data_IF_312964320927
#
_entry.id   IF_312964320927
#
_cell.length_a   1.000
_cell.length_b   1.000
_cell.length_c   1.000
_cell.angle_alpha   90.00
_cell.angle_beta   90.00
_cell.angle_gamma   90.00
#
_symmetry.space_group_name_H-M   'P 1'
#
loop_
_entity.id
_entity.type
_entity.pdbx_description
1 polymer ?
#
# COMPACT_ATOMS: atom_id res chain seq x y z
N UNK A 1 11.42 -17.62 -14.99
CA UNK A 1 10.91 -17.58 -16.28
C UNK A 1 9.10 -17.78 -15.71
N UNK A 2 8.39 -16.29 -16.11
CA UNK A 2 6.96 -16.12 -15.59
C UNK A 2 6.38 -16.96 -17.26
N UNK A 3 5.35 -17.81 -16.22
CA UNK A 3 4.45 -18.64 -17.44
C UNK A 3 3.29 -17.43 -17.55
N UNK A 4 3.61 -16.97 -19.05
CA UNK A 4 2.30 -15.84 -19.62
C UNK A 4 1.38 -16.95 -20.21
N UNK A 5 -0.08 -16.42 -19.71
CA UNK A 5 -1.26 -17.50 -20.25
C UNK A 5 -1.30 -17.05 -21.80
N UNK A 6 -0.78 -15.86 -21.56
CA UNK A 6 -1.79 -14.98 -23.22
C UNK A 6 -0.17 -14.71 -23.84
N UNK A 7 -0.12 -14.27 -24.96
CA UNK A 7 1.01 -13.76 -25.91
C UNK A 7 1.15 -12.01 -25.96
N UNK A 8 2.19 -11.45 -24.91
CA UNK A 8 2.22 -10.47 -24.47
C UNK A 8 2.17 -9.10 -25.09
N UNK A 9 2.39 -9.60 -26.01
CA UNK A 9 2.11 -8.51 -27.84
C UNK A 9 0.68 -8.34 -28.32
N UNK A 10 0.39 -9.16 -28.41
CA UNK A 10 -1.42 -9.36 -28.28
C UNK A 10 -2.39 -8.95 -27.97
N UNK A 11 -2.17 -9.47 -26.47
CA UNK A 11 -2.45 -8.61 -25.04
C UNK A 11 -2.71 -7.08 -25.17
N UNK A 12 -1.29 -6.36 -25.61
CA UNK A 12 -0.91 -5.40 -25.20
C UNK A 12 -1.41 -4.43 -26.41
N UNK A 13 -1.63 -4.92 -28.06
CA UNK A 13 -2.11 -4.63 -28.82
C UNK A 13 -3.66 -4.48 -28.49
N UNK A 14 -4.91 -5.58 -27.79
CA UNK A 14 -6.28 -5.50 -27.66
C UNK A 14 -6.40 -4.35 -26.70
N UNK A 15 -5.23 -4.22 -25.88
CA UNK A 15 -5.18 -2.79 -24.62
C UNK A 15 -5.59 -1.88 -25.24
N UNK A 16 -4.56 -1.52 -26.30
CA UNK A 16 -4.30 -0.31 -27.37
C UNK A 16 -5.28 0.03 -27.55
N UNK A 17 -6.79 -1.03 -28.24
CA UNK A 17 -7.35 -0.65 -29.02
C UNK A 17 -9.18 -0.45 -27.66
N UNK A 18 -8.13 -0.45 -26.70
CA UNK A 18 -9.57 -0.42 -25.59
C UNK A 18 -10.22 -1.29 -24.87
N UNK A 19 -9.94 -2.61 -25.15
CA UNK A 19 -10.59 -3.57 -24.06
C UNK A 19 -10.07 -3.99 -23.30
N UNK A 20 -11.12 -3.48 -22.29
CA UNK A 20 -11.30 -3.66 -20.80
C UNK A 20 -10.96 -4.90 -20.31
N UNK A 21 -11.43 -6.18 -21.05
CA UNK A 21 -10.97 -7.73 -20.49
C UNK A 21 -10.07 -8.11 -20.78
N UNK A 22 -9.10 -7.03 -22.06
CA UNK A 22 -7.84 -7.48 -21.83
C UNK A 22 -6.90 -6.91 -21.52
N UNK A 23 -7.61 -5.82 -20.75
CA UNK A 23 -6.49 -4.43 -19.30
C UNK A 23 -6.78 -5.60 -18.35
N UNK A 24 -7.74 -5.71 -18.39
CA UNK A 24 -7.80 -7.08 -16.62
C UNK A 24 -7.19 -8.02 -16.87
N UNK A 25 -6.78 -8.37 -17.92
CA UNK A 25 -6.30 -9.58 -17.46
C UNK A 25 -4.30 -9.49 -18.12
N UNK A 26 -4.43 -8.35 -18.03
CA UNK A 26 -2.62 -7.57 -18.27
C UNK A 26 -2.37 -7.17 -16.85
N UNK A 27 -3.52 -6.68 -15.76
CA UNK A 27 -3.34 -6.21 -14.46
C UNK A 27 -3.41 -7.52 -14.00
N UNK A 28 -4.08 -8.75 -14.00
CA UNK A 28 -4.13 -9.92 -13.35
C UNK A 28 -2.28 -9.94 -13.48
N UNK A 29 -2.07 -10.59 -14.94
CA UNK A 29 -0.39 -10.88 -14.83
C UNK A 29 0.42 -10.31 -14.28
N UNK A 30 0.63 -8.58 -14.33
CA UNK A 30 1.52 -7.63 -13.56
C UNK A 30 1.35 -7.20 -12.11
N UNK A 31 0.10 -7.25 -11.95
CA UNK A 31 -0.21 -6.61 -10.65
C UNK A 31 0.58 -7.22 -9.24
N UNK A 32 1.27 -8.88 -9.36
CA UNK A 32 1.74 -8.89 -7.97
C UNK A 32 3.08 -8.63 -8.04
N UNK A 33 3.99 -8.66 -9.34
CA UNK A 33 5.56 -7.97 -9.81
C UNK A 33 5.30 -6.54 -9.36
N UNK A 34 4.33 -6.01 -9.90
CA UNK A 34 3.62 -4.08 -9.39
C UNK A 34 4.14 -3.69 -8.39
N UNK A 35 3.59 -5.43 -7.59
CA UNK A 35 2.94 -4.80 -5.60
C UNK A 35 4.23 -5.16 -4.58
N UNK A 36 4.97 -6.06 -5.39
CA UNK A 36 5.89 -6.21 -4.49
C UNK A 36 6.97 -4.83 -5.10
N UNK A 37 7.17 -4.62 -6.02
CA UNK A 37 7.94 -3.25 -6.49
C UNK A 37 7.64 -2.27 -5.99
N UNK A 38 6.22 -1.69 -5.62
CA UNK A 38 6.09 -0.62 -4.92
C UNK A 38 6.19 -1.21 -3.44
N UNK A 39 5.55 -2.26 -2.33
CA UNK A 39 6.18 -2.81 -1.35
C UNK A 39 7.21 -2.86 -1.04
N UNK A 40 8.55 -3.01 -1.78
CA UNK A 40 10.30 -2.93 -1.44
C UNK A 40 10.46 -1.40 -1.40
N UNK A 41 10.32 -0.58 -2.18
CA UNK A 41 10.71 0.81 -2.17
C UNK A 41 10.45 1.28 -1.16
N UNK A 42 8.47 1.39 -0.51
CA UNK A 42 8.09 2.50 0.12
C UNK A 42 7.75 1.59 1.43
N UNK A 43 7.58 0.58 2.04
CA UNK A 43 7.66 -0.20 3.34
C UNK A 43 6.58 0.07 3.56
N UNK A 44 5.62 0.57 3.05
CA UNK A 44 4.22 0.69 3.78
C UNK A 44 2.96 -0.16 3.05
N UNK A 45 2.71 -1.21 3.79
CA UNK A 45 1.36 -1.63 3.27
C UNK A 45 0.47 -1.45 2.78
N UNK A 46 -0.35 -0.47 3.50
CA UNK A 46 -1.29 0.71 3.62
C UNK A 46 -1.65 1.33 2.71
N UNK A 47 0.05 1.69 2.02
CA UNK A 47 -0.43 2.98 0.46
C UNK A 47 -0.17 2.08 -0.73
N UNK A 48 0.18 0.69 -0.42
CA UNK A 48 0.88 -0.03 -1.70
C UNK A 48 0.05 -0.42 -2.53
N UNK A 49 -1.05 -0.67 -2.67
CA UNK A 49 -2.68 -1.10 -3.06
C UNK A 49 -2.51 0.20 -3.97
N UNK A 50 -2.99 1.28 -3.10
CA UNK A 50 -3.69 3.04 -3.65
C UNK A 50 -2.34 3.08 -5.17
N UNK A 51 -0.98 2.84 -4.92
CA UNK A 51 0.01 3.64 -5.80
C UNK A 51 0.29 2.02 -6.92
N UNK A 52 -0.33 0.95 -6.52
CA UNK A 52 -0.45 -0.19 -7.64
C UNK A 52 -1.59 0.31 -8.85
N UNK A 53 -2.56 0.58 -8.11
CA UNK A 53 -4.01 1.06 -8.70
C UNK A 53 -3.78 2.63 -9.57
N UNK A 54 -3.31 3.67 -9.08
CA UNK A 54 -2.50 4.84 -10.08
C UNK A 54 -1.54 4.64 -11.16
N UNK A 55 -0.66 3.13 -10.69
CA UNK A 55 0.05 3.05 -11.90
C UNK A 55 -0.31 2.25 -13.34
N UNK A 56 -1.47 1.18 -12.74
CA UNK A 56 -2.17 0.38 -13.63
C UNK A 56 -3.38 1.86 -14.34
N UNK A 57 -3.67 2.44 -13.37
CA UNK A 57 -4.43 3.77 -14.28
C UNK A 57 -3.57 4.87 -15.25
N UNK A 58 -2.20 5.21 -14.73
CA UNK A 58 -1.39 5.29 -16.16
C UNK A 58 -1.40 5.09 -17.64
N UNK A 59 -0.85 3.59 -16.74
CA UNK A 59 -1.03 2.07 -17.84
C UNK A 59 -2.22 2.38 -19.37
N UNK A 60 -2.98 2.83 -18.31
CA UNK A 60 -4.52 3.04 -19.38
C UNK A 60 -4.55 4.39 -19.91
N UNK A 61 -4.18 4.82 -19.43
CA UNK A 61 -4.09 6.34 -20.26
C UNK A 61 -3.35 6.43 -21.16
N UNK A 62 -1.82 5.88 -21.12
CA UNK A 62 -1.45 5.84 -22.12
C UNK A 62 -1.17 4.28 -22.86
N UNK A 63 -2.21 3.63 -23.09
CA UNK A 63 -2.34 2.73 -23.72
C UNK A 63 -1.88 2.58 -24.99
N UNK A 64 -2.23 3.34 -25.63
CA UNK A 64 -2.05 4.23 -27.67
C UNK A 64 -0.33 3.34 -27.50
N UNK A 65 0.28 3.89 -26.77
CA UNK A 65 1.84 3.05 -26.84
C UNK A 65 1.99 1.71 -26.19
N UNK A 66 0.94 1.11 -25.84
CA UNK A 66 1.89 0.24 -25.22
C UNK A 66 2.50 -1.08 -26.77
N UNK A 67 1.74 -1.05 -27.62
CA UNK A 67 2.39 -1.59 -28.78
C UNK A 67 3.58 -1.61 -29.39
N UNK A 68 4.12 -0.40 -29.22
CA UNK A 68 5.45 0.12 -29.70
C UNK A 68 6.69 -0.09 -28.68
N UNK A 69 6.68 -0.94 -26.87
CA UNK A 69 7.01 -1.12 -26.26
C UNK A 69 8.08 -2.30 -26.27
N UNK A 70 9.56 -2.45 -26.41
CA UNK A 70 9.87 -3.64 -26.98
C UNK A 70 10.11 -4.60 -25.48
N UNK A 71 10.13 -3.76 -24.35
CA UNK A 71 9.54 -4.56 -23.11
C UNK A 71 8.53 -4.16 -22.18
N UNK A 72 7.29 -4.46 -21.83
CA UNK A 72 6.50 -3.79 -21.03
C UNK A 72 7.12 -3.73 -19.71
N UNK A 73 7.64 -5.38 -19.37
CA UNK A 73 7.65 -5.43 -17.81
C UNK A 73 8.79 -4.56 -17.32
N UNK A 74 9.36 -3.87 -18.11
CA UNK A 74 10.74 -2.74 -17.73
C UNK A 74 10.50 -1.76 -18.01
N UNK A 75 9.08 -1.09 -18.45
CA UNK A 75 9.12 -0.01 -18.99
C UNK A 75 8.05 -0.06 -17.74
N UNK A 76 6.70 -0.81 -16.96
CA UNK A 76 5.93 -0.78 -16.18
C UNK A 76 6.87 -1.04 -14.80
N UNK A 77 8.07 -0.91 -14.53
CA UNK A 77 9.12 -0.84 -13.34
C UNK A 77 9.47 0.38 -13.54
N UNK A 78 10.15 0.74 -13.95
CA UNK A 78 10.18 2.23 -14.45
C UNK A 78 8.87 3.12 -13.75
N UNK A 79 7.31 2.81 -14.67
CA UNK A 79 6.08 3.72 -14.41
C UNK A 79 6.29 3.61 -12.58
N UNK A 80 6.11 2.30 -12.23
CA UNK A 80 5.89 2.28 -10.91
C UNK A 80 6.65 2.75 -9.83
N UNK A 81 8.01 2.58 -10.30
CA UNK A 81 9.64 3.49 -9.50
C UNK A 81 9.69 5.29 -9.51
N UNK A 82 8.72 5.39 -10.68
CA UNK A 82 8.27 7.11 -10.44
C UNK A 82 7.66 7.25 -9.75
N UNK A 83 6.35 6.56 -9.99
CA UNK A 83 4.71 6.79 -8.91
C UNK A 83 5.36 6.79 -7.87
N UNK A 84 6.37 6.07 -7.21
CA UNK A 84 6.68 5.25 -5.65
C UNK A 84 7.46 6.88 -5.22
N UNK A 85 8.40 7.17 -6.05
CA UNK A 85 9.22 8.17 -5.80
C UNK A 85 8.53 9.89 -5.70
N UNK A 86 7.70 9.91 -6.73
CA UNK A 86 6.72 10.66 -6.77
C UNK A 86 5.97 11.04 -5.21
N UNK A 87 5.45 10.07 -5.39
CA UNK A 87 4.69 9.88 -3.69
C UNK A 87 5.22 10.17 -2.58
N UNK A 88 6.45 9.79 -2.44
CA UNK A 88 7.49 9.77 -1.18
C UNK A 88 8.29 11.64 -1.63
N UNK A 89 8.26 11.89 -2.22
CA UNK A 89 8.36 13.40 -2.69
C UNK A 89 7.27 14.60 -1.87
N UNK A 90 6.49 14.50 -2.27
CA UNK A 90 5.03 14.78 -2.00
C UNK A 90 4.87 14.78 -0.74
N UNK A 91 5.22 13.63 0.13
CA UNK A 91 4.65 13.11 1.53
C UNK A 91 6.10 14.03 2.01
N UNK A 92 7.13 14.32 1.60
CA UNK A 92 7.84 14.99 2.15
C UNK A 92 7.90 16.72 2.50
N UNK A 93 7.03 17.12 1.59
CA UNK A 93 7.27 18.23 1.18
C UNK A 93 5.57 18.46 1.57
N UNK A 94 4.46 17.86 2.23
CA UNK A 94 3.19 17.93 2.97
C UNK A 94 3.74 17.75 4.48
N UNK A 95 4.47 17.26 4.61
CA UNK A 95 5.55 16.97 5.88
C UNK A 95 6.06 18.07 6.48
N UNK A 96 6.91 18.50 5.88
CA UNK A 96 7.63 19.86 5.45
C UNK A 96 6.80 21.02 5.90
N UNK A 97 5.52 21.25 5.39
CA UNK A 97 4.78 22.26 5.49
C UNK A 97 3.64 22.07 6.58
N UNK A 98 3.71 20.96 7.12
CA UNK A 98 2.80 20.57 8.44
C UNK A 98 3.65 20.98 9.40
N UNK A 99 4.71 20.93 9.43
CA UNK A 99 6.06 21.65 10.38
C UNK A 99 5.73 22.84 10.55
N UNK A 100 6.28 23.54 9.11
CA UNK A 100 5.96 24.89 9.33
C UNK A 100 4.74 25.12 9.85
N UNK A 101 3.09 25.22 9.80
CA UNK A 101 2.08 25.04 10.17
C UNK A 101 2.06 24.43 12.27
N UNK A 102 2.69 23.62 12.22
CA UNK A 102 2.87 23.26 14.02
C UNK A 102 3.41 24.49 14.57
N UNK A 103 4.75 24.90 13.97
CA UNK A 103 5.77 26.03 14.30
C UNK A 103 4.85 27.84 14.54
N UNK A 104 3.83 27.76 13.44
CA UNK A 104 3.79 29.17 13.26
C UNK A 104 2.20 28.84 14.38
N UNK A 105 1.34 27.96 14.74
CA UNK A 105 -0.03 27.56 15.40
C UNK A 105 0.66 27.15 16.86
N UNK A 106 1.84 27.23 16.99
CA UNK A 106 2.20 26.48 18.18
C UNK A 106 1.33 25.22 18.63
N UNK A 107 1.48 24.77 17.61
CA UNK A 107 0.77 23.28 18.23
C UNK A 107 1.50 22.44 18.55
N UNK A 108 1.47 21.34 20.00
CA UNK A 108 2.12 20.14 20.29
C UNK A 108 3.01 19.50 18.98
N UNK A 109 4.23 19.33 18.86
CA UNK A 109 4.85 18.31 17.90
C UNK A 109 4.30 17.11 17.78
N UNK A 110 3.29 16.15 17.01
CA UNK A 110 2.78 14.75 17.22
C UNK A 110 3.42 14.07 16.40
N UNK A 111 5.00 13.98 15.98
CA UNK A 111 5.36 13.68 15.29
C UNK A 111 6.12 11.94 15.72
N UNK A 112 5.68 10.92 15.28
CA UNK A 112 5.97 9.74 16.20
C UNK A 112 4.62 9.01 16.86
N UNK A 113 3.37 9.62 17.08
CA UNK A 113 2.60 8.70 17.67
C UNK A 113 1.62 8.07 16.26
N UNK A 114 1.86 7.04 16.04
CA UNK A 114 1.11 6.04 15.72
C UNK A 114 0.15 5.98 16.65
N UNK A 115 -1.13 6.73 16.23
CA UNK A 115 -2.12 6.60 17.25
C UNK A 115 -2.58 5.19 18.10
N UNK A 116 -1.55 4.42 17.85
CA UNK A 116 -1.65 2.94 18.74
C UNK A 116 -0.89 3.01 20.07
N UNK A 117 0.01 4.35 20.28
CA UNK A 117 -0.02 4.27 21.68
C UNK A 117 -0.87 4.89 22.63
N UNK A 118 -1.26 6.32 22.23
CA UNK A 118 -2.57 6.79 22.26
C UNK A 118 -3.88 5.78 22.82
N UNK A 119 -3.90 5.08 21.90
CA UNK A 119 -4.82 4.07 21.94
C UNK A 119 -5.05 3.17 23.04
N UNK A 120 -4.26 2.11 23.19
CA UNK A 120 -3.49 1.44 24.09
C UNK A 120 -3.19 1.78 25.48
N UNK A 121 -3.21 3.37 25.45
CA UNK A 121 -2.79 4.13 27.32
C UNK A 121 -4.03 4.66 27.32
N UNK A 122 -5.50 5.22 26.34
CA UNK A 122 -6.28 5.10 26.88
C UNK A 122 -7.57 3.93 26.80
N UNK A 123 -6.84 2.50 26.81
CA UNK A 123 -7.72 1.30 26.48
C UNK A 123 -7.09 1.15 28.10
N UNK A 124 -5.87 1.21 27.97
CA UNK A 124 -5.56 0.50 29.62
C UNK A 124 -5.85 1.55 30.98
N UNK A 125 -6.32 2.55 30.60
CA UNK A 125 -6.90 3.93 31.27
C UNK A 125 -8.51 3.64 31.85
N UNK A 126 -9.21 3.12 30.58
CA UNK A 126 -10.68 2.86 30.57
C UNK A 126 -10.67 1.35 31.25
N UNK A 127 -9.36 0.45 30.99
CA UNK A 127 -9.69 -0.82 31.97
C UNK A 127 -9.21 -0.68 33.26
N UNK A 128 -8.61 0.08 33.80
CA UNK A 128 -8.20 0.62 34.91
C UNK A 128 -9.66 1.13 35.76
N UNK A 129 -10.63 1.56 35.14
CA UNK A 129 -12.13 1.72 35.60
C UNK A 129 -13.10 0.83 35.84
N UNK A 130 -12.59 -0.19 35.26
CA UNK A 130 -13.99 -1.81 35.29
C UNK A 130 -13.39 -2.21 36.46
N UNK A 131 -14.19 -2.92 37.05
CA UNK A 131 -14.25 -3.44 38.31
C UNK A 131 -13.24 -4.83 38.25
N UNK A 132 -12.48 -5.42 39.65
CA UNK A 132 -11.57 -6.47 39.46
C UNK A 132 -11.84 -7.50 38.80
N UNK A 133 -13.44 -7.82 38.94
CA UNK A 133 -13.74 -9.33 38.00
C UNK A 133 -13.87 -8.69 36.35
N UNK A 134 -14.34 -7.87 35.78
CA UNK A 134 -14.10 -7.22 34.20
C UNK A 134 -12.71 -7.07 33.95
N UNK A 135 -11.84 -6.80 34.87
CA UNK A 135 -10.37 -6.33 34.29
C UNK A 135 -9.51 -8.09 34.02
N UNK A 136 -10.03 -8.74 35.07
CA UNK A 136 -9.51 -10.30 34.47
C UNK A 136 -9.83 -10.74 33.46
N UNK A 137 -11.19 -10.97 33.20
CA UNK A 137 -11.92 -11.11 32.17
C UNK A 137 -10.95 -10.78 30.67
N UNK A 138 -10.80 -9.53 30.88
CA UNK A 138 -10.02 -8.59 29.45
C UNK A 138 -8.65 -8.94 29.80
N UNK A 139 -7.57 -8.96 30.92
CA UNK A 139 -6.47 -9.10 30.53
C UNK A 139 -6.32 -10.57 29.73
N UNK A 140 -7.70 -11.89 30.19
CA UNK A 140 -7.50 -13.41 29.93
C UNK A 140 -7.96 -13.36 28.52
N UNK A 141 -8.57 -12.88 28.17
CA UNK A 141 -9.11 -12.65 26.55
C UNK A 141 -7.67 -12.14 25.80
N UNK A 142 -7.28 -10.95 26.16
CA UNK A 142 -6.24 -10.15 25.42
C UNK A 142 -5.45 -11.20 25.19
N UNK A 143 -4.48 -12.06 26.35
CA UNK A 143 -3.69 -13.27 26.10
C UNK A 143 -3.85 -14.06 25.26
N UNK A 144 -5.21 -14.66 25.01
CA UNK A 144 -5.74 -15.73 24.45
C UNK A 144 -5.76 -15.19 22.81
N UNK A 145 -5.94 -14.08 22.08
CA UNK A 145 -6.11 -13.51 20.94
C UNK A 145 -4.36 -13.59 21.08
N UNK A 146 -3.49 -13.03 21.29
CA UNK A 146 -1.86 -12.83 21.12
C UNK A 146 -1.19 -14.53 20.98
N UNK A 147 -2.26 -15.15 21.75
CA UNK A 147 -1.23 -17.31 21.33
C UNK A 147 -2.18 -17.54 20.88
N UNK A 148 -3.49 -16.88 19.71
CA UNK A 148 -4.09 -17.69 18.41
C UNK A 148 -3.52 -17.14 17.17
N UNK A 149 -2.62 -16.80 17.29
CA UNK A 149 -1.96 -16.09 16.06
C UNK A 149 -0.50 -17.08 15.84
N UNK A 150 0.19 -17.62 16.27
CA UNK A 150 1.10 -18.82 16.43
C UNK A 150 0.67 -20.33 16.31
N UNK A 151 0.20 -20.17 14.57
CA UNK A 151 0.29 -22.06 14.44
C UNK A 151 1.34 -21.73 13.31
N UNK A 152 2.47 -22.34 13.19
CA UNK A 152 3.03 -22.59 11.63
C UNK A 152 2.94 -24.30 11.77
N UNK A 153 2.51 -24.48 10.20
CA UNK A 153 3.03 -25.69 10.12
C UNK A 153 1.49 -26.40 9.55
N UNK A 154 0.95 -26.07 8.43
CA UNK A 154 1.02 -27.64 7.43
C UNK A 154 1.98 -26.94 6.45
#
# INVERSE_FOLDING_TARGET
>A
MAIYAYDERDLLQQVAAGDELAFGRLMEQYHVATYRVVMRLMQAPWMAEDVVQEVFLKVWLSRATLPGLDNFQAWLTTVTTHQVYDLVRKQQRESARLQQWQQELHLPDQQGQTATTDYEELVQQAVAKLSPRQQAVFTHLKKKAIAGRKQPGC
#
